data_IF_096466679336
#
_entry.id   IF_096466679336
#
_cell.length_a   1.000
_cell.length_b   1.000
_cell.length_c   1.000
_cell.angle_alpha   90.00
_cell.angle_beta   90.00
_cell.angle_gamma   90.00
#
_symmetry.space_group_name_H-M   'P 1'
#
loop_
_entity.id
_entity.type
_entity.pdbx_description
1 polymer ?
#
# COMPACT_ATOMS: atom_id res chain seq x y z
N UNK A 1 -8.68 5.32 28.24
CA UNK A 1 -8.67 6.46 27.08
C UNK A 1 -7.53 6.76 26.72
N UNK A 2 -6.69 5.76 25.38
CA UNK A 2 -5.30 6.20 25.31
C UNK A 2 -5.03 7.80 25.04
N UNK A 3 -3.89 8.36 25.85
CA UNK A 3 -3.47 9.89 25.49
C UNK A 3 -3.10 10.41 24.20
N UNK A 4 -2.47 9.48 23.15
CA UNK A 4 -1.75 9.39 21.80
C UNK A 4 -3.31 9.74 21.01
N UNK A 5 -4.42 9.26 21.15
CA UNK A 5 -5.49 9.30 20.33
C UNK A 5 -6.45 9.93 20.69
N UNK A 6 -6.26 11.10 21.78
CA UNK A 6 -7.49 11.84 22.05
C UNK A 6 -8.04 13.12 21.16
N UNK A 7 -9.40 12.96 21.21
CA UNK A 7 -9.86 13.84 19.78
C UNK A 7 -9.78 13.33 18.04
N UNK A 8 -9.72 12.61 18.16
CA UNK A 8 -10.11 11.31 16.81
C UNK A 8 -11.73 11.33 17.05
N UNK A 9 -12.15 11.56 15.57
CA UNK A 9 -13.42 10.89 15.63
C UNK A 9 -13.18 9.88 15.45
N UNK A 10 -14.40 8.88 16.71
CA UNK A 10 -14.42 7.70 16.45
C UNK A 10 -14.66 6.76 15.56
N UNK A 11 -15.59 7.49 14.54
CA UNK A 11 -15.69 7.12 12.80
C UNK A 11 -14.56 6.92 12.18
N UNK A 12 -13.84 7.54 12.22
CA UNK A 12 -12.26 7.37 10.98
C UNK A 12 -11.65 6.52 12.35
N UNK A 13 -11.57 6.18 13.08
CA UNK A 13 -11.28 4.90 13.90
C UNK A 13 -11.57 3.28 13.30
N UNK A 14 -12.55 3.43 13.68
CA UNK A 14 -13.67 2.41 13.21
C UNK A 14 -13.19 2.00 11.60
N UNK A 15 -13.27 3.31 10.42
CA UNK A 15 -13.28 2.65 9.46
C UNK A 15 -11.98 2.02 8.96
N UNK A 16 -10.67 2.34 9.59
CA UNK A 16 -9.63 2.34 9.55
C UNK A 16 -9.28 1.06 10.25
N UNK A 17 -10.50 0.31 11.12
CA UNK A 17 -10.09 -0.76 11.55
C UNK A 17 -10.74 -1.55 10.39
N UNK A 18 -11.71 -1.31 10.12
CA UNK A 18 -12.96 -2.16 9.08
C UNK A 18 -11.66 -2.42 7.94
N UNK A 19 -10.95 -1.40 7.50
CA UNK A 19 -10.19 -1.83 6.36
C UNK A 19 -8.89 -2.67 6.69
N UNK A 20 -8.48 -1.87 7.86
CA UNK A 20 -6.99 -3.20 7.93
C UNK A 20 -7.29 -4.71 8.05
N UNK A 21 -8.59 -4.87 8.87
CA UNK A 21 -9.28 -6.24 8.52
C UNK A 21 -9.55 -6.90 7.75
N UNK A 22 -10.15 -5.61 6.77
CA UNK A 22 -9.91 -6.95 5.47
C UNK A 22 -8.72 -6.54 4.61
N UNK A 23 -8.11 -5.91 4.92
CA UNK A 23 -6.46 -5.75 3.87
C UNK A 23 -5.89 -6.98 4.77
N UNK A 24 -6.05 -7.50 5.97
CA UNK A 24 -5.40 -8.67 6.15
C UNK A 24 -5.64 -9.61 5.71
N UNK A 25 -6.85 -9.55 6.34
CA UNK A 25 -7.76 -10.96 5.54
C UNK A 25 -7.35 -11.44 3.92
N UNK A 26 -7.10 -10.25 2.98
CA UNK A 26 -7.00 -10.57 1.55
C UNK A 26 -4.99 -10.62 1.61
N UNK A 27 -4.38 -11.07 2.78
CA UNK A 27 -2.96 -10.70 2.81
C UNK A 27 -2.00 -9.83 2.31
N UNK A 28 -3.05 -8.29 2.09
CA UNK A 28 -2.19 -7.07 1.80
C UNK A 28 -1.42 -6.76 2.99
N UNK A 29 -1.83 -6.60 4.59
CA UNK A 29 -0.97 -6.68 5.48
C UNK A 29 -0.62 -8.14 6.04
N UNK A 30 0.54 -7.85 6.68
CA UNK A 30 1.25 -8.90 7.46
C UNK A 30 0.75 -8.53 9.18
N UNK A 31 1.08 -9.53 9.67
CA UNK A 31 1.32 -9.34 11.62
C UNK A 31 1.62 -8.00 11.86
N UNK A 32 3.17 -7.71 11.06
CA UNK A 32 3.93 -6.80 11.48
C UNK A 32 4.38 -5.55 10.12
N UNK A 33 3.98 -6.24 9.33
CA UNK A 33 4.20 -5.53 7.50
C UNK A 33 3.10 -4.38 7.35
N UNK A 34 3.17 -3.60 6.83
CA UNK A 34 2.29 -2.39 6.20
C UNK A 34 2.08 -1.59 7.00
N UNK A 35 1.50 -0.46 6.52
CA UNK A 35 1.07 0.76 7.26
C UNK A 35 -0.04 1.45 6.49
N UNK A 36 -0.98 1.78 7.37
CA UNK A 36 -2.13 2.83 7.52
C UNK A 36 -2.39 4.36 8.04
N UNK A 37 -2.47 5.36 7.00
CA UNK A 37 -2.85 6.69 7.77
C UNK A 37 -3.86 7.29 7.11
N UNK A 38 -4.56 8.16 8.27
CA UNK A 38 -5.67 8.91 7.81
C UNK A 38 -5.03 10.72 8.27
N UNK A 39 -5.12 11.65 7.67
CA UNK A 39 -4.75 13.04 7.60
C UNK A 39 -6.01 13.41 8.50
N UNK A 40 -5.98 14.21 9.94
CA UNK A 40 -7.08 14.95 10.70
C UNK A 40 -6.39 16.47 10.99
N UNK A 41 -5.65 16.71 10.45
CA UNK A 41 -5.65 18.05 10.38
C UNK A 41 -4.33 18.80 9.55
N UNK A 42 -4.29 19.91 9.61
CA UNK A 42 -3.15 20.47 8.21
C UNK A 42 -1.83 20.19 8.44
N UNK A 43 -1.30 19.64 9.24
CA UNK A 43 0.07 18.98 10.01
C UNK A 43 -0.33 18.11 10.62
N UNK A 44 -0.94 16.94 10.78
CA UNK A 44 -1.57 15.81 11.59
C UNK A 44 -1.77 14.73 11.01
N UNK A 45 -1.78 13.64 11.03
CA UNK A 45 -2.70 12.28 10.60
C UNK A 45 -2.18 11.40 12.40
N UNK A 46 -3.10 10.40 11.90
CA UNK A 46 -2.94 8.95 12.35
C UNK A 46 -2.55 8.08 12.01
N UNK A 47 -1.67 7.30 12.38
CA UNK A 47 -1.05 6.16 11.86
C UNK A 47 -0.98 4.81 12.65
N UNK A 48 -0.63 3.65 12.56
CA UNK A 48 -0.02 2.58 13.21
C UNK A 48 1.20 2.87 13.85
N UNK A 49 0.82 2.02 15.03
CA UNK A 49 2.26 1.46 15.53
C UNK A 49 2.80 0.83 14.70
N UNK A 50 4.56 1.11 14.94
CA UNK A 50 5.25 -0.27 14.37
C UNK A 50 5.40 -1.71 14.48
N UNK A 51 4.52 -1.65 15.71
CA UNK A 51 4.49 -3.32 16.32
C UNK A 51 2.76 -3.46 16.55
N UNK A 52 1.92 -3.10 15.55
CA UNK A 52 0.32 -2.66 15.52
C UNK A 52 0.29 -4.07 14.64
N UNK A 53 -0.82 -5.15 15.10
CA UNK A 53 -1.47 -6.06 14.62
C UNK A 53 -2.49 -5.81 13.54
N UNK A 54 -2.86 -6.13 12.20
CA UNK A 54 -3.77 -5.14 11.41
C UNK A 54 -4.99 -6.04 11.34
N UNK A 55 -5.13 -7.51 12.21
CA UNK A 55 -6.20 -7.86 12.45
C UNK A 55 -7.36 -7.17 13.54
N UNK A 56 -6.35 -6.73 14.31
CA UNK A 56 -6.56 -6.05 15.65
C UNK A 56 -6.50 -4.20 15.66
N UNK A 57 -6.29 -3.66 14.64
CA UNK A 57 -6.19 -2.45 14.80
C UNK A 57 -7.03 -2.01 16.26
N UNK A 58 -6.74 -0.58 16.83
CA UNK A 58 -7.65 0.06 17.67
C UNK A 58 -6.75 1.46 18.24
N UNK A 59 -7.04 1.73 19.25
CA UNK A 59 -6.82 3.27 19.56
C UNK A 59 -5.85 3.13 20.53
N UNK A 60 -5.54 1.99 20.58
CA UNK A 60 -4.12 1.91 21.35
C UNK A 60 -2.79 1.39 20.17
N UNK A 61 -2.95 0.99 19.07
CA UNK A 61 -2.27 0.30 18.64
C UNK A 61 -2.20 1.79 16.92
N UNK A 62 -3.06 2.55 17.48
CA UNK A 62 -2.81 4.27 16.81
C UNK A 62 -2.05 5.20 16.95
N UNK A 63 -1.38 6.19 16.67
CA UNK A 63 -1.13 7.10 17.30
C UNK A 63 -0.86 7.93 16.34
N UNK A 64 -1.24 9.49 16.87
CA UNK A 64 -1.30 11.11 16.08
C UNK A 64 -0.16 11.32 16.42
N UNK A 65 0.81 11.51 14.98
CA UNK A 65 2.09 12.51 14.70
C UNK A 65 1.88 13.65 14.19
N UNK A 66 2.62 14.15 14.34
CA UNK A 66 2.89 16.07 13.68
C UNK A 66 3.79 16.00 12.84
N UNK A 67 4.19 16.77 11.84
CA UNK A 67 4.98 16.89 10.93
C UNK A 67 6.14 16.96 11.50
N UNK A 68 6.34 17.88 12.54
CA UNK A 68 7.44 17.73 13.38
C UNK A 68 8.18 16.75 14.28
N UNK A 69 9.29 16.07 13.86
CA UNK A 69 9.55 14.74 14.52
C UNK A 69 9.52 14.88 16.12
N UNK A 70 9.35 14.20 16.63
CA UNK A 70 9.07 13.87 17.93
C UNK A 70 9.23 12.59 19.08
N UNK A 71 9.17 12.06 20.01
CA UNK A 71 9.38 10.92 20.53
C UNK A 71 8.41 9.81 20.29
N UNK A 72 7.19 10.11 19.34
CA UNK A 72 6.25 9.48 18.78
C UNK A 72 6.78 8.86 17.69
N UNK A 73 7.47 9.57 17.16
CA UNK A 73 8.25 9.14 15.95
C UNK A 73 8.77 7.37 16.34
N UNK A 74 9.33 7.28 16.97
CA UNK A 74 10.04 6.30 17.78
C UNK A 74 9.35 5.06 18.20
N UNK A 75 7.61 5.30 18.09
CA UNK A 75 6.55 4.24 18.04
C UNK A 75 5.96 4.12 17.10
N UNK A 76 5.75 5.35 16.16
CA UNK A 76 4.93 4.93 14.68
C UNK A 76 5.79 3.99 14.28
N UNK A 77 5.36 3.80 13.06
CA UNK A 77 5.46 2.81 11.65
C UNK A 77 6.78 3.58 11.09
N UNK A 78 7.34 2.41 10.82
CA UNK A 78 9.30 2.98 10.00
C UNK A 78 8.48 3.83 8.78
N UNK A 79 6.90 3.29 8.43
CA UNK A 79 6.88 3.90 7.10
C UNK A 79 6.47 5.62 7.63
N UNK A 80 6.43 5.74 8.45
CA UNK A 80 5.66 7.33 8.89
C UNK A 80 6.22 8.40 8.37
N UNK A 81 7.35 8.54 7.75
CA UNK A 81 8.17 9.76 7.06
C UNK A 81 7.64 9.70 5.54
N UNK A 82 7.27 8.43 4.89
CA UNK A 82 6.66 8.66 3.69
C UNK A 82 5.55 9.31 3.89
N UNK A 83 4.49 8.74 4.83
CA UNK A 83 3.00 9.24 5.10
C UNK A 83 3.13 10.71 4.96
N UNK A 84 4.19 11.46 5.68
CA UNK A 84 4.91 12.50 5.99
C UNK A 84 4.85 13.37 4.98
N UNK A 85 5.86 13.07 4.26
CA UNK A 85 5.92 13.65 2.78
C UNK A 85 5.20 13.61 1.96
N UNK A 86 4.26 12.52 1.53
CA UNK A 86 3.06 12.86 0.99
C UNK A 86 1.76 13.75 1.19
N UNK A 87 1.72 13.20 3.04
CA UNK A 87 0.30 14.31 3.42
C UNK A 87 1.24 15.98 2.98
N UNK A 88 2.50 16.46 3.44
CA UNK A 88 2.74 17.88 2.73
C UNK A 88 2.94 18.08 1.29
N UNK A 89 3.09 17.44 0.55
CA UNK A 89 2.29 17.75 -0.91
C UNK A 89 1.48 17.79 -1.62
N UNK A 90 1.11 16.68 -1.26
CA UNK A 90 -0.42 16.44 -1.80
C UNK A 90 -2.00 16.72 -0.70
N UNK A 91 -2.45 17.98 -1.32
CA UNK A 91 -3.31 18.25 -0.21
C UNK A 91 -4.52 17.61 -0.42
N UNK A 92 -5.29 17.05 -1.19
CA UNK A 92 -6.03 15.82 -1.23
C UNK A 92 -5.78 14.42 -0.75
N UNK A 93 -4.58 13.83 -0.59
CA UNK A 93 -4.40 12.73 -0.13
C UNK A 93 -5.13 13.11 1.41
N UNK A 94 -5.73 12.01 1.82
CA UNK A 94 -6.79 12.06 2.60
C UNK A 94 -6.14 10.78 3.84
N UNK A 95 -6.35 9.97 3.02
CA UNK A 95 -6.12 8.38 3.23
C UNK A 95 -4.50 7.76 2.60
N UNK A 96 -3.48 7.33 3.34
CA UNK A 96 -2.40 6.58 2.21
C UNK A 96 -2.36 5.03 3.17
N UNK A 97 -1.70 4.23 2.09
CA UNK A 97 -1.51 2.81 2.83
C UNK A 97 -0.21 2.36 2.31
N UNK A 98 0.64 1.62 2.85
CA UNK A 98 1.62 0.84 2.07
C UNK A 98 1.42 -0.61 2.49
N UNK A 99 1.13 -1.63 1.19
CA UNK A 99 0.49 -2.87 1.39
C UNK A 99 1.23 -3.85 0.40
N UNK A 100 1.62 -5.18 0.98
CA UNK A 100 2.79 -6.21 0.48
C UNK A 100 1.33 -7.15 -0.47
N UNK A 101 0.79 -6.74 -1.47
CA UNK A 101 -0.39 -7.84 -1.95
C UNK A 101 0.29 -9.00 -2.33
N UNK A 102 0.29 -10.06 -2.23
CA UNK A 102 1.30 -11.65 -2.28
C UNK A 102 1.48 -11.85 -4.00
N UNK A 103 0.49 -11.54 -4.77
CA UNK A 103 0.40 -11.86 -6.55
C UNK A 103 1.48 -10.86 -6.32
N UNK A 104 0.99 -9.28 -6.41
CA UNK A 104 1.78 -8.03 -6.78
C UNK A 104 3.10 -8.29 -6.47
N UNK A 105 3.74 -8.57 -5.09
CA UNK A 105 5.08 -8.46 -4.63
C UNK A 105 5.70 -9.77 -5.77
N UNK A 106 4.96 -11.23 -6.11
CA UNK A 106 5.84 -11.98 -6.89
C UNK A 106 5.85 -11.45 -7.84
N UNK A 107 5.02 -10.82 -8.25
CA UNK A 107 5.05 -10.65 -9.95
C UNK A 107 5.82 -9.28 -10.29
N UNK A 108 6.49 -8.57 -9.16
CA UNK A 108 7.13 -7.37 -9.36
C UNK A 108 8.96 -7.81 -9.27
N UNK A 109 8.93 -9.39 -8.58
CA UNK A 109 10.40 -9.44 -8.83
C UNK A 109 10.98 -9.93 -10.11
N UNK A 110 9.85 -10.60 -11.06
CA UNK A 110 10.26 -11.21 -12.47
C UNK A 110 10.06 -10.16 -13.37
N UNK A 111 9.19 -8.56 -12.98
CA UNK A 111 8.70 -7.85 -14.12
C UNK A 111 9.08 -6.32 -13.66
N UNK A 112 9.13 -5.71 -14.94
CA UNK A 112 9.56 -4.27 -14.70
C UNK A 112 8.22 -2.95 -14.86
N UNK A 113 6.92 -3.70 -15.39
CA UNK A 113 6.21 -3.48 -15.85
C UNK A 113 5.06 -4.35 -15.65
N UNK A 114 4.02 -3.57 -15.38
CA UNK A 114 2.33 -4.25 -15.27
C UNK A 114 1.70 -4.23 -16.61
N UNK A 115 1.19 -4.80 -17.09
CA UNK A 115 0.47 -4.79 -17.87
C UNK A 115 -0.92 -5.31 -17.97
N UNK A 116 -2.02 -4.58 -17.49
CA UNK A 116 -2.86 -5.38 -16.67
C UNK A 116 -3.99 -6.08 -18.67
N UNK A 117 -4.65 -7.44 -18.51
CA UNK A 117 -5.27 -8.21 -19.31
C UNK A 117 -6.43 -8.19 -18.55
N UNK A 118 -6.74 -7.87 -17.44
CA UNK A 118 -8.71 -8.02 -17.19
C UNK A 118 -9.27 -6.79 -17.28
N UNK A 119 -10.75 -6.59 -17.35
CA UNK A 119 -11.14 -5.57 -18.13
C UNK A 119 -10.81 -4.13 -17.00
N UNK A 120 -11.16 -5.11 -15.43
CA UNK A 120 -11.35 -3.72 -14.71
C UNK A 120 -9.48 -2.90 -14.35
N UNK A 121 -9.00 -3.66 -14.24
CA UNK A 121 -7.05 -3.62 -13.99
C UNK A 121 -7.02 -2.33 -15.07
N UNK A 122 -7.32 -2.82 -16.59
CA UNK A 122 -6.68 -2.03 -17.35
C UNK A 122 -7.77 -0.89 -17.63
N UNK A 123 -9.18 -0.45 -17.61
CA UNK A 123 -9.96 0.46 -17.41
C UNK A 123 -9.71 1.37 -16.38
N UNK A 124 -8.88 1.13 -14.66
CA UNK A 124 -9.04 1.82 -14.04
C UNK A 124 -7.26 1.95 -13.79
N UNK A 125 -6.80 1.21 -14.11
CA UNK A 125 -4.85 1.70 -13.76
C UNK A 125 -4.48 1.66 -14.42
N UNK A 126 -5.11 1.98 -16.11
CA UNK A 126 -4.26 2.37 -17.03
C UNK A 126 -3.63 1.18 -18.44
N UNK A 127 -3.14 1.19 -19.18
CA UNK A 127 -2.33 0.07 -20.39
C UNK A 127 -1.21 -0.47 -19.25
N UNK A 128 -0.59 0.43 -18.74
CA UNK A 128 0.69 0.26 -18.19
C UNK A 128 1.15 0.51 -16.95
N UNK A 129 1.43 -0.08 -15.80
CA UNK A 129 2.26 0.86 -14.70
C UNK A 129 3.81 0.23 -14.39
N UNK A 130 4.39 1.20 -14.67
CA UNK A 130 5.98 0.84 -14.69
C UNK A 130 6.10 0.38 -12.75
N UNK A 131 6.71 -0.94 -13.02
CA UNK A 131 7.11 -1.02 -11.66
C UNK A 131 8.57 -0.31 -11.05
N UNK A 132 8.42 0.12 -10.16
CA UNK A 132 9.65 1.31 -9.51
C UNK A 132 10.67 0.35 -9.37
N UNK A 133 12.21 0.50 -9.56
CA UNK A 133 13.08 -0.47 -8.59
C UNK A 133 13.55 0.50 -7.87
N UNK A 134 13.69 0.20 -7.09
CA UNK A 134 14.35 1.14 -5.27
C UNK A 134 15.79 0.57 -5.65
N UNK A 135 16.17 -0.47 -6.89
CA UNK A 135 17.63 -0.65 -6.54
C UNK A 135 18.42 -1.28 -5.92
N UNK A 136 19.06 -0.66 -4.86
CA UNK A 136 19.36 -0.98 -3.48
C UNK A 136 18.79 -0.91 -2.55
N UNK A 137 18.37 -2.24 -1.16
CA UNK A 137 17.61 -2.35 -0.87
C UNK A 137 18.46 -2.29 0.31
N UNK A 138 19.44 -2.33 1.17
CA UNK A 138 19.93 -1.93 2.23
C UNK A 138 19.54 -0.46 2.60
N UNK A 139 19.82 0.36 1.57
CA UNK A 139 19.62 1.82 1.84
C UNK A 139 18.01 2.35 1.86
N UNK A 140 17.21 1.37 0.88
CA UNK A 140 15.82 1.59 0.55
C UNK A 140 14.59 3.00 1.98
N UNK A 141 14.63 1.94 2.92
CA UNK A 141 14.38 2.84 4.01
C UNK A 141 14.51 4.26 4.08
N UNK A 142 15.94 4.50 4.17
CA UNK A 142 16.13 5.91 4.35
C UNK A 142 15.78 6.77 3.29
N UNK A 143 15.71 6.58 1.85
CA UNK A 143 15.67 7.09 0.21
C UNK A 143 13.72 7.12 0.29
N UNK A 144 13.01 6.39 0.70
CA UNK A 144 11.76 5.63 0.32
C UNK A 144 10.44 6.73 0.34
N UNK A 145 10.87 7.79 1.27
CA UNK A 145 10.02 8.48 1.87
C UNK A 145 10.68 10.14 0.70
N UNK A 146 11.89 10.33 0.25
CA UNK A 146 12.13 11.16 -1.30
C UNK A 146 11.64 10.53 -2.39
N UNK A 147 11.62 9.19 -2.55
CA UNK A 147 11.75 8.99 -4.05
C UNK A 147 9.97 8.36 -4.30
N UNK A 148 9.41 7.69 -3.29
CA UNK A 148 8.09 7.25 -3.65
C UNK A 148 7.74 8.65 -4.34
N UNK A 149 8.32 9.86 -2.73
CA UNK A 149 7.40 11.71 -3.49
C UNK A 149 7.30 11.65 -5.35
N UNK A 150 8.79 11.72 -5.12
CA UNK A 150 9.32 12.09 -6.67
C UNK A 150 7.85 10.99 -7.86
N UNK A 151 7.92 10.15 -7.01
CA UNK A 151 7.35 9.10 -8.58
C UNK A 151 6.25 9.50 -8.21
N UNK A 152 5.30 9.56 -7.54
CA UNK A 152 4.21 10.13 -7.45
C UNK A 152 3.94 11.50 -8.07
N UNK A 153 4.76 12.50 -7.68
CA UNK A 153 4.70 13.98 -8.69
C UNK A 153 4.91 13.51 -10.13
N UNK A 154 6.27 12.27 -10.80
CA UNK A 154 6.30 12.81 -11.86
C UNK A 154 5.67 11.47 -12.96
N UNK A 155 4.56 10.69 -12.19
CA UNK A 155 3.66 9.62 -12.78
C UNK A 155 2.27 10.45 -12.68
N UNK A 156 2.05 11.20 -12.23
CA UNK A 156 0.75 11.96 -12.13
C UNK A 156 -0.16 10.76 -11.46
N UNK A 157 0.33 9.60 -11.30
CA UNK A 157 -0.86 8.45 -10.27
C UNK A 157 -0.52 8.63 -8.75
N UNK A 158 -1.66 8.33 -8.51
CA UNK A 158 -1.67 7.98 -6.65
C UNK A 158 -1.52 6.90 -6.12
N UNK A 159 -0.51 6.24 -6.83
CA UNK A 159 0.42 5.52 -6.10
C UNK A 159 1.46 5.12 -6.94
N UNK A 160 1.94 3.93 -5.92
CA UNK A 160 3.51 3.67 -6.76
C UNK A 160 3.86 1.81 -6.65
N UNK A 161 3.81 1.28 -7.38
CA UNK A 161 4.44 0.11 -7.52
C UNK A 161 5.50 -0.40 -7.38
N UNK A 162 6.33 -0.97 -6.64
CA UNK A 162 7.49 -0.95 -5.91
C UNK A 162 8.51 -2.36 -5.89
N UNK A 163 9.22 -2.79 -7.05
CA UNK A 163 9.96 -3.87 -6.92
C UNK A 163 10.24 -4.64 -5.50
N UNK A 164 9.79 -5.74 -5.71
CA UNK A 164 10.33 -6.51 -4.29
C UNK A 164 9.60 -5.87 -2.73
N UNK A 165 8.85 -4.79 -2.96
CA UNK A 165 9.15 -4.49 -1.32
C UNK A 165 7.35 -3.90 -1.54
N UNK A 166 6.39 -3.77 -2.94
CA UNK A 166 4.74 -3.65 -2.16
C UNK A 166 4.55 -2.56 -3.31
N UNK A 167 3.23 -2.16 -2.49
CA UNK A 167 2.27 -0.98 -3.03
C UNK A 167 2.12 0.23 -2.23
N UNK A 168 2.48 1.26 -2.74
CA UNK A 168 2.37 2.36 -2.12
C UNK A 168 1.21 3.42 -2.48
N UNK A 169 0.18 3.75 -1.65
CA UNK A 169 -0.94 4.22 -2.66
C UNK A 169 -1.65 5.51 -1.52
N UNK A 170 -2.15 6.31 -2.48
CA UNK A 170 -2.81 7.94 -1.36
C UNK A 170 -4.15 7.97 -1.60
N UNK A 171 -5.06 8.36 -1.51
CA UNK A 171 -6.68 8.92 -1.92
C UNK A 171 -7.56 9.79 -0.59
N UNK A 172 -8.00 10.40 -1.53
CA UNK A 172 -9.22 10.96 -0.84
C UNK A 172 -10.38 10.02 -0.04
N UNK A 173 -10.55 9.05 -0.23
CA UNK A 173 -11.51 8.46 -0.20
C UNK A 173 -11.10 6.67 0.49
N UNK A 174 -11.45 5.96 1.23
CA UNK A 174 -10.54 5.19 2.18
C UNK A 174 -11.17 3.65 0.53
N UNK A 175 -12.25 3.76 -0.18
CA UNK A 175 -12.59 2.73 -0.47
C UNK A 175 -12.08 2.73 -1.54
N UNK A 176 -11.69 4.12 -2.46
CA UNK A 176 -10.46 4.07 -3.72
C UNK A 176 -9.43 3.98 -3.48
N UNK A 177 -8.88 4.02 -2.20
CA UNK A 177 -7.52 3.94 -1.95
C UNK A 177 -7.68 2.42 -1.74
N UNK A 178 -8.63 1.78 -1.33
CA UNK A 178 -8.60 0.09 -1.41
C UNK A 178 -8.90 -0.96 -2.70
N UNK A 179 -9.09 0.05 -3.77
CA UNK A 179 -9.56 -0.40 -4.90
C UNK A 179 -8.31 -0.76 -5.91
N UNK A 180 -7.25 0.48 -5.60
CA UNK A 180 -5.96 0.48 -6.06
C UNK A 180 -5.08 -1.30 -5.70
N UNK A 181 -5.44 -1.68 -4.42
CA UNK A 181 -4.59 -2.64 -3.84
C UNK A 181 -4.85 -4.28 -4.72
N UNK A 182 -6.58 -3.51 -4.74
CA UNK A 182 -7.18 -5.31 -5.15
C UNK A 182 -7.06 -5.41 -6.78
N UNK A 183 -7.12 -4.33 -7.47
CA UNK A 183 -6.85 -4.35 -8.87
C UNK A 183 -5.42 -4.84 -9.43
N UNK A 184 -4.54 -3.98 -8.75
CA UNK A 184 -3.48 -4.45 -8.90
C UNK A 184 -3.02 -6.35 -8.34
N UNK A 185 -3.66 -6.56 -7.54
CA UNK A 185 -3.55 -7.28 -6.95
C UNK A 185 -4.19 -9.11 -7.61
N UNK A 186 -5.21 -8.21 -8.38
CA UNK A 186 -6.47 -9.31 -9.48
C UNK A 186 -5.54 -8.83 -10.85
N UNK A 187 -4.87 -8.17 -11.16
CA UNK A 187 -4.57 -8.29 -12.26
C UNK A 187 -2.96 -9.52 -12.48
N UNK A 188 -2.13 -9.70 -11.37
CA UNK A 188 -1.05 -9.76 -11.25
C UNK A 188 -1.31 -11.35 -11.42
N UNK A 189 -2.92 -11.75 -10.41
CA UNK A 189 -2.98 -12.82 -9.96
C UNK A 189 -3.64 -13.55 -11.39
N UNK A 190 -4.63 -12.87 -12.50
CA UNK A 190 -4.93 -13.25 -13.35
C UNK A 190 -4.06 -13.59 -14.55
N UNK A 191 -3.03 -12.73 -14.61
CA UNK A 191 -1.81 -12.86 -15.27
C UNK A 191 -1.19 -14.46 -14.63
N UNK A 192 -1.05 -14.53 -13.33
CA UNK A 192 0.25 -15.42 -13.67
C UNK A 192 -0.88 -17.32 -13.48
N UNK A 193 -2.67 -16.76 -13.17
CA UNK A 193 -2.79 -18.16 -13.08
C UNK A 193 -3.23 -18.07 -14.85
N UNK A 194 -3.27 -17.53 -15.75
CA UNK A 194 -3.53 -17.30 -17.39
C UNK A 194 -2.25 -18.65 -17.59
N UNK A 195 -1.08 -17.70 -17.08
CA UNK A 195 0.18 -18.61 -17.54
C UNK A 195 0.60 -20.02 -17.26
N UNK A 196 0.31 -20.04 -15.63
CA UNK A 196 0.05 -21.61 -15.14
C UNK A 196 -0.68 -22.84 -16.48
N UNK A 197 -1.89 -22.44 -16.88
CA UNK A 197 -2.76 -23.01 -17.49
C UNK A 197 -2.29 -23.41 -19.36
N UNK A 198 -2.02 -21.70 -19.23
CA UNK A 198 -0.86 -21.99 -20.76
C UNK A 198 0.25 -23.15 -20.73
N UNK A 199 0.79 -23.34 -19.42
CA UNK A 199 2.27 -23.92 -19.56
C UNK A 199 1.40 -25.73 -19.45
N UNK A 200 0.49 -25.70 -18.44
CA UNK A 200 -0.58 -27.03 -18.40
C UNK A 200 -0.94 -27.49 -19.68
N UNK A 201 -1.19 -26.78 -20.43
CA UNK A 201 -2.03 -27.62 -21.80
C UNK A 201 -1.11 -27.87 -23.06
N UNK A 202 0.09 -27.05 -22.69
CA UNK A 202 1.22 -27.25 -23.68
C UNK A 202 2.69 -28.46 -23.60
N UNK A 203 2.42 -28.63 -22.34
CA UNK A 203 3.51 -29.71 -21.55
C UNK A 203 3.21 -31.14 -21.72
N UNK A 204 1.85 -31.27 -21.64
CA UNK A 204 1.77 -32.87 -20.97
C UNK A 204 1.42 -33.34 -22.64
N UNK A 205 2.21 -34.61 -22.91
CA UNK A 205 1.99 -35.85 -23.82
C UNK A 205 0.55 -36.28 -23.81
N UNK A 206 0.37 -36.57 -22.77
CA UNK A 206 -1.46 -37.20 -22.35
C UNK A 206 -2.56 -36.04 -22.56
N UNK A 207 -1.92 -34.97 -22.95
CA UNK A 207 -3.30 -33.58 -23.58
C UNK A 207 -3.43 -33.64 -24.86
N UNK A 208 -2.22 -33.83 -25.16
CA UNK A 208 -1.91 -33.63 -26.85
C UNK A 208 -2.74 -34.55 -27.78
N UNK A 209 -4.05 -34.15 -28.32
CA UNK A 209 -4.68 -34.21 -29.09
C UNK A 209 -4.41 -34.83 -30.33
#
# INVERSE_FOLDING_TARGET
>A
MNTHTRGIDSNLIHSLQSISLSMFRKGFFGLYQGSISARIGTNQFVINKRNAVFDQLNENTLLVLHDKIDYRWKEASLDSPIHASVYREFLDAKFIAYARPPYSLAYSLRHNRLLPRDYLGYRSLGEEIVIFNPKDYDSWQERADTEILRQLQESKKYFVFIKGCGVFAYHRELSKLMEVFDLIENSCKVLRLGDLMDYCYNDDPRLNV
#
